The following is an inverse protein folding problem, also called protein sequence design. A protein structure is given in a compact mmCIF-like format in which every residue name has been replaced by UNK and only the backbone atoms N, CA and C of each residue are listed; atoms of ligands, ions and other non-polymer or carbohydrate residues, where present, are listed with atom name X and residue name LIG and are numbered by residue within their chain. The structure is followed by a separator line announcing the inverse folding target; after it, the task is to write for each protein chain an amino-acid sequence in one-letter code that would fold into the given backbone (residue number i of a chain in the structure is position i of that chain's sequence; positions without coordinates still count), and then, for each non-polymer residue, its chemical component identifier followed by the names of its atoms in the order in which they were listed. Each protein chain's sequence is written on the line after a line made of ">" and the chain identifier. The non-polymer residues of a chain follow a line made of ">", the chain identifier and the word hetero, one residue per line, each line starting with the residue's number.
data_IF_771582979959
#
_entry.id   IF_771582979959
#
_cell.length_a   1.000
_cell.length_b   1.000
_cell.length_c   1.000
_cell.angle_alpha   90.00
_cell.angle_beta   90.00
_cell.angle_gamma   90.00
#
_symmetry.space_group_name_H-M   'P 1'
#
loop_
_entity.id
_entity.type
_entity.pdbx_description
1 polymer ?
#
# COMPACT_ATOMS: atom_id res chain seq x y z
N UNK A 1 -7.76 -37.65 64.86
CA UNK A 1 -7.10 -38.35 63.59
C UNK A 1 -7.87 -37.74 62.11
N UNK A 2 -7.48 -36.65 61.56
CA UNK A 2 -8.10 -36.34 60.10
C UNK A 2 -8.87 -34.58 60.45
N UNK A 3 -7.94 -33.30 60.56
CA UNK A 3 -8.24 -32.08 60.22
C UNK A 3 -7.42 -31.73 59.57
N UNK A 4 -6.65 -32.00 58.37
CA UNK A 4 -5.35 -30.91 57.97
C UNK A 4 -5.34 -31.08 56.09
N UNK A 5 -6.44 -32.32 55.49
CA UNK A 5 -5.69 -32.56 54.40
C UNK A 5 -7.06 -32.00 53.31
N UNK A 6 -7.87 -31.45 53.69
CA UNK A 6 -8.75 -30.37 52.77
C UNK A 6 -8.52 -28.97 52.82
N UNK A 7 -7.91 -28.58 53.54
CA UNK A 7 -7.46 -27.35 53.33
C UNK A 7 -6.37 -27.31 52.17
N UNK A 8 -5.25 -27.79 52.24
CA UNK A 8 -4.53 -28.35 51.31
C UNK A 8 -4.48 -28.74 49.74
N UNK A 9 -5.66 -29.74 49.83
CA UNK A 9 -6.20 -29.79 48.67
C UNK A 9 -6.73 -28.37 47.73
N UNK A 10 -7.91 -27.83 48.86
CA UNK A 10 -8.16 -26.61 47.55
C UNK A 10 -7.16 -25.72 47.54
N UNK A 11 -6.03 -25.36 48.22
CA UNK A 11 -4.84 -24.50 48.34
C UNK A 11 -4.29 -25.14 46.71
N UNK A 12 -4.09 -26.33 46.76
CA UNK A 12 -3.61 -26.73 45.47
C UNK A 12 -4.52 -26.55 44.48
N UNK A 13 -5.51 -26.75 44.26
CA UNK A 13 -6.67 -26.67 43.57
C UNK A 13 -6.62 -25.48 42.96
N UNK A 14 -6.58 -24.13 43.86
CA UNK A 14 -6.49 -22.83 43.80
C UNK A 14 -5.46 -22.39 42.49
N UNK A 15 -4.04 -22.69 42.99
CA UNK A 15 -2.69 -22.87 42.76
C UNK A 15 -2.56 -23.70 40.77
N UNK A 16 -3.16 -24.45 40.77
CA UNK A 16 -3.30 -25.12 39.79
C UNK A 16 -4.34 -24.60 38.78
N UNK A 17 -5.62 -24.06 39.08
CA UNK A 17 -6.46 -22.72 38.24
C UNK A 17 -5.59 -21.94 38.37
N UNK A 18 -5.07 -21.47 39.21
CA UNK A 18 -4.14 -19.95 38.59
C UNK A 18 -3.18 -20.48 37.36
N UNK A 19 -2.45 -21.28 37.57
CA UNK A 19 -1.28 -21.52 36.75
C UNK A 19 -2.13 -22.25 35.55
N UNK A 20 -3.05 -22.86 35.09
CA UNK A 20 -3.81 -23.49 33.74
C UNK A 20 -4.01 -21.85 33.61
N UNK A 21 -5.23 -20.40 34.21
CA UNK A 21 -5.20 -19.34 33.74
C UNK A 21 -4.34 -18.15 33.75
N UNK A 22 -3.31 -18.50 34.03
CA UNK A 22 -1.73 -17.82 33.15
C UNK A 22 -1.53 -18.62 31.63
N UNK A 23 -1.09 -19.99 31.87
CA UNK A 23 -1.13 -20.34 30.50
C UNK A 23 -2.28 -20.21 29.46
N UNK A 24 -3.41 -20.28 29.56
CA UNK A 24 -4.38 -20.04 29.04
C UNK A 24 -4.33 -18.17 28.76
N UNK A 25 -3.94 -17.57 29.97
CA UNK A 25 -3.82 -16.42 29.42
C UNK A 25 -2.67 -15.99 28.26
N UNK A 26 -2.02 -16.47 28.42
CA UNK A 26 -0.68 -16.37 27.42
C UNK A 26 -0.58 -17.19 26.15
N UNK A 27 -1.67 -18.01 25.73
CA UNK A 27 -2.03 -18.88 24.97
C UNK A 27 -3.01 -18.17 23.95
N UNK A 28 -4.08 -17.37 24.74
CA UNK A 28 -5.12 -16.80 23.96
C UNK A 28 -4.45 -15.47 23.65
N UNK A 29 -3.22 -14.73 24.39
CA UNK A 29 -2.28 -13.31 24.20
C UNK A 29 -1.87 -13.62 22.89
N UNK A 30 -1.01 -14.73 23.04
CA UNK A 30 -0.49 -14.62 20.93
C UNK A 30 -1.41 -15.16 20.15
N UNK A 31 -2.77 -15.57 20.36
CA UNK A 31 -3.52 -15.81 19.11
C UNK A 31 -4.86 -14.20 18.56
N UNK A 32 -4.13 -13.05 19.41
CA UNK A 32 -4.90 -12.11 19.09
C UNK A 32 -4.51 -10.69 18.20
N UNK A 33 -2.91 -11.02 18.38
CA UNK A 33 -1.75 -10.24 17.97
C UNK A 33 -1.44 -10.13 16.68
N UNK A 34 -2.21 -11.29 15.44
CA UNK A 34 -2.18 -11.28 14.09
C UNK A 34 -3.20 -11.36 13.49
N UNK A 35 -4.39 -10.13 14.13
CA UNK A 35 -5.44 -9.59 13.35
C UNK A 35 -4.57 -8.83 12.22
N UNK A 36 -4.09 -9.25 11.32
CA UNK A 36 -4.10 -8.68 9.47
C UNK A 36 -5.16 -7.24 9.96
N UNK A 37 -4.97 -5.91 10.90
CA UNK A 37 -5.68 -5.47 10.34
C UNK A 37 -5.31 -4.53 8.64
N UNK A 38 -6.10 -5.66 7.72
CA UNK A 38 -6.30 -5.24 6.24
C UNK A 38 -6.65 -4.04 6.30
N UNK A 39 -5.83 -3.03 6.55
CA UNK A 39 -5.89 -1.63 6.57
C UNK A 39 -6.23 -1.97 5.31
N UNK A 40 -7.44 -1.33 4.56
CA UNK A 40 -8.08 -1.25 2.74
C UNK A 40 -7.62 -0.04 2.79
N UNK A 41 -6.50 -0.42 1.25
CA UNK A 41 -5.10 0.54 0.97
C UNK A 41 -6.67 1.14 0.12
N UNK A 42 -6.80 1.94 0.52
CA UNK A 42 -7.99 3.70 0.30
C UNK A 42 -6.17 4.17 -0.31
N UNK A 43 -6.64 5.04 -1.97
CA UNK A 43 -6.46 5.93 -2.12
C UNK A 43 -4.60 6.16 -2.22
N UNK A 44 -4.75 7.20 -0.68
CA UNK A 44 -3.31 7.36 -0.69
C UNK A 44 -2.09 6.53 -0.81
N UNK A 45 -2.39 5.42 0.73
CA UNK A 45 -1.87 4.47 0.76
C UNK A 45 -1.52 3.15 0.10
N UNK A 46 -2.67 3.00 -0.50
CA UNK A 46 -2.82 2.66 -1.90
C UNK A 46 -1.15 1.94 -3.28
N UNK A 47 -0.27 1.84 -3.31
CA UNK A 47 0.65 1.59 -3.73
C UNK A 47 0.40 1.62 -5.66
N UNK A 48 -0.53 1.14 -5.79
CA UNK A 48 -0.68 0.93 -7.11
C UNK A 48 -2.04 1.57 -8.03
N UNK A 49 -2.46 2.84 -6.90
CA UNK A 49 -3.54 3.73 -7.43
C UNK A 49 -2.42 5.16 -7.43
N UNK A 50 -2.27 5.56 -9.11
CA UNK A 50 -1.71 6.82 -8.96
C UNK A 50 -2.93 7.69 -9.57
N UNK A 51 -3.19 8.30 -8.75
CA UNK A 51 -4.13 9.87 -8.28
C UNK A 51 -3.48 10.84 -9.54
N UNK A 52 -4.09 11.11 -10.88
CA UNK A 52 -3.40 12.50 -11.86
C UNK A 52 -3.44 13.76 -11.27
N UNK A 53 -3.71 13.73 -10.30
CA UNK A 53 -3.52 15.69 -9.44
C UNK A 53 -2.27 15.66 -8.41
N UNK A 54 -1.74 14.60 -8.31
CA UNK A 54 -0.50 14.34 -7.10
C UNK A 54 0.85 13.85 -7.79
N UNK A 55 0.23 12.69 -8.85
CA UNK A 55 1.55 11.86 -9.02
C UNK A 55 2.32 12.16 -10.28
N UNK A 56 1.92 12.91 -11.24
CA UNK A 56 2.10 13.41 -12.70
C UNK A 56 2.50 15.08 -12.14
N UNK A 57 3.98 14.81 -12.49
CA UNK A 57 4.71 15.86 -12.96
C UNK A 57 4.81 16.50 -14.32
N UNK A 58 4.66 18.23 -14.43
CA UNK A 58 4.73 18.73 -15.53
C UNK A 58 5.66 18.97 -16.31
N UNK A 59 6.38 18.56 -17.41
CA UNK A 59 7.59 18.85 -18.27
C UNK A 59 7.44 20.11 -19.00
N UNK A 60 6.25 20.12 -19.22
CA UNK A 60 6.03 21.70 -20.17
C UNK A 60 4.07 22.00 -20.23
N UNK A 61 4.19 23.39 -19.84
CA UNK A 61 2.10 23.76 -20.24
C UNK A 61 2.72 25.24 -20.30
N UNK A 62 1.65 25.18 -21.25
CA UNK A 62 1.15 26.67 -21.91
C UNK A 62 -0.31 26.56 -22.48
N UNK A 63 -0.95 28.06 -22.72
CA UNK A 63 -2.26 28.16 -23.06
C UNK A 63 -2.68 27.15 -24.10
N UNK A 64 -2.00 26.77 -24.24
CA UNK A 64 -2.10 25.33 -26.12
C UNK A 64 -2.52 24.29 -25.61
N UNK A 65 -1.58 23.40 -24.68
CA UNK A 65 -1.66 21.94 -24.00
C UNK A 65 -0.99 21.96 -22.89
N UNK A 66 0.02 21.00 -22.65
CA UNK A 66 0.46 20.44 -21.19
C UNK A 66 1.10 19.08 -21.66
N UNK A 67 2.37 18.73 -21.28
CA UNK A 67 2.64 17.26 -21.43
C UNK A 67 3.55 16.80 -19.95
N UNK A 68 2.81 15.86 -19.65
CA UNK A 68 2.85 15.68 -17.94
C UNK A 68 3.63 14.34 -18.15
N UNK A 69 4.35 13.85 -16.97
CA UNK A 69 5.40 12.61 -17.26
C UNK A 69 4.86 12.01 -16.14
N UNK A 70 3.97 10.31 -15.38
CA UNK A 70 4.13 9.68 -14.11
C UNK A 70 5.10 9.77 -13.73
N UNK A 71 4.99 9.92 -12.09
CA UNK A 71 5.99 9.54 -11.07
C UNK A 71 6.52 8.08 -11.61
N UNK A 72 7.92 7.65 -11.47
CA UNK A 72 8.56 6.36 -11.57
C UNK A 72 7.80 5.48 -10.55
N UNK A 73 6.99 3.93 -11.17
CA UNK A 73 6.81 3.16 -10.56
C UNK A 73 7.24 2.55 -9.14
N UNK A 74 8.90 2.51 -9.99
CA UNK A 74 10.02 1.74 -8.73
C UNK A 74 10.24 2.69 -7.66
N UNK A 75 9.98 3.91 -7.51
CA UNK A 75 10.06 4.82 -6.31
C UNK A 75 8.97 4.72 -5.25
N UNK A 76 7.51 4.48 -5.82
CA UNK A 76 6.13 3.94 -4.98
C UNK A 76 6.59 2.81 -4.34
N UNK A 77 6.78 1.30 -4.76
CA UNK A 77 6.67 -0.05 -3.86
C UNK A 77 7.76 -0.41 -4.87
N UNK A 78 8.75 -1.35 -4.26
CA UNK A 78 9.46 -2.46 -4.47
C UNK A 78 8.74 -3.43 -5.00
N UNK A 79 7.30 -3.34 -5.38
CA UNK A 79 6.64 -4.35 -6.10
C UNK A 79 6.69 -4.35 -7.40
N UNK A 80 6.75 -3.25 -7.24
CA UNK A 80 6.94 -2.69 -9.30
C UNK A 80 8.45 -2.53 -9.34
N UNK A 81 9.46 -2.89 -9.08
CA UNK A 81 10.96 -3.07 -9.77
C UNK A 81 11.18 -3.10 -10.90
N UNK A 82 10.12 -4.80 -11.48
CA UNK A 82 10.23 -4.44 -12.90
C UNK A 82 9.73 -3.23 -13.76
N UNK A 83 8.95 -2.61 -13.92
CA UNK A 83 8.57 -1.42 -13.98
C UNK A 83 9.48 -0.25 -13.90
N UNK A 84 10.40 -0.38 -13.50
CA UNK A 84 11.38 0.66 -13.23
C UNK A 84 11.96 1.68 -14.75
N UNK A 85 11.82 0.60 -16.19
CA UNK A 85 12.36 1.23 -17.09
C UNK A 85 10.90 1.72 -18.51
N UNK A 86 9.82 1.59 -17.36
CA UNK A 86 8.48 1.99 -18.21
C UNK A 86 8.09 3.46 -17.33
N UNK A 87 7.66 4.24 -18.55
CA UNK A 87 7.25 5.58 -18.06
C UNK A 87 5.56 6.00 -18.98
N UNK A 88 5.12 6.61 -18.15
CA UNK A 88 3.53 6.89 -18.37
C UNK A 88 4.00 8.74 -18.61
N UNK A 89 3.59 8.76 -19.78
CA UNK A 89 3.53 10.26 -20.61
C UNK A 89 2.11 10.67 -20.55
N UNK A 90 1.44 11.81 -20.30
CA UNK A 90 0.00 12.16 -21.03
C UNK A 90 0.17 13.22 -21.83
N UNK A 91 -0.10 13.51 -22.66
CA UNK A 91 0.02 14.67 -23.52
C UNK A 91 -1.75 15.28 -23.53
N UNK A 92 -1.82 16.36 -23.96
CA UNK A 92 -3.35 17.33 -23.91
C UNK A 92 -2.73 18.56 -24.37
N UNK A 93 -3.70 18.69 -25.49
CA UNK A 93 -3.48 19.98 -26.41
C UNK A 93 -5.25 20.44 -26.39
N UNK A 94 -5.05 21.73 -27.28
CA UNK A 94 -6.49 22.60 -27.43
C UNK A 94 -6.15 22.06 -29.29
N UNK A 95 -7.55 22.37 -29.83
CA UNK A 95 -7.80 21.93 -30.61
C UNK A 95 -6.98 23.54 -31.78
N UNK A 96 -6.35 22.60 -32.98
CA UNK A 96 -5.62 23.74 -34.18
C UNK A 96 -4.44 23.88 -33.58
N UNK A 97 -3.21 22.85 -32.93
CA UNK A 97 -2.08 23.52 -31.74
C UNK A 97 -1.46 22.00 -32.47
N UNK A 98 -0.05 22.39 -32.75
CA UNK A 98 0.86 21.46 -33.47
C UNK A 98 2.09 21.80 -31.59
N UNK A 99 2.46 20.04 -31.60
CA UNK A 99 3.93 20.15 -31.27
C UNK A 99 5.06 19.97 -31.97
N UNK A 100 5.43 21.12 -32.03
CA UNK A 100 6.92 20.81 -32.91
C UNK A 100 7.85 19.54 -32.82
N UNK A 101 8.58 19.40 -33.85
CA UNK A 101 9.38 18.37 -33.86
C UNK A 101 9.99 18.46 -33.02
N UNK A 102 10.56 17.18 -32.66
CA UNK A 102 11.37 16.76 -31.30
C UNK A 102 11.97 15.24 -31.38
N UNK A 103 13.00 14.98 -30.46
CA UNK A 103 13.53 13.90 -30.88
C UNK A 103 13.35 13.44 -28.84
N UNK A 104 13.15 12.27 -28.66
CA UNK A 104 13.31 11.95 -27.19
C UNK A 104 14.32 10.96 -27.16
N UNK A 105 15.07 10.47 -25.99
CA UNK A 105 15.79 9.04 -25.87
C UNK A 105 15.14 7.83 -24.96
N UNK A 106 13.88 7.66 -25.66
CA UNK A 106 12.85 6.57 -25.68
C UNK A 106 12.47 6.33 -26.62
N UNK A 107 11.69 4.66 -26.55
CA UNK A 107 10.75 4.07 -27.45
C UNK A 107 9.32 4.67 -26.43
N UNK A 108 8.34 4.84 -28.13
CA UNK A 108 6.81 5.00 -27.24
C UNK A 108 6.18 4.32 -27.89
N UNK A 109 5.04 4.29 -27.41
CA UNK A 109 3.91 3.45 -27.64
C UNK A 109 2.56 4.38 -27.46
N UNK A 110 2.18 5.37 -28.58
CA UNK A 110 1.41 6.13 -28.39
C UNK A 110 -0.03 6.19 -28.30
N UNK A 111 -1.10 6.22 -27.13
CA UNK A 111 -2.33 5.73 -27.61
C UNK A 111 -2.92 6.97 -27.87
N UNK A 112 -4.08 7.05 -28.71
CA UNK A 112 -4.67 8.54 -28.79
C UNK A 112 -6.37 8.25 -28.19
N UNK A 113 -6.36 8.71 -26.81
CA UNK A 113 -7.67 8.20 -25.70
C UNK A 113 -8.42 9.04 -26.39
N UNK A 114 -8.76 10.17 -26.70
CA UNK A 114 -9.96 11.35 -27.37
C UNK A 114 -8.92 12.56 -28.23
N UNK A 115 -10.18 12.47 -29.16
CA UNK A 115 -9.74 13.66 -30.30
C UNK A 115 -8.96 12.84 -31.47
N UNK A 116 -8.67 13.51 -32.41
CA UNK A 116 -7.83 13.05 -33.57
C UNK A 116 -6.60 13.77 -34.08
#
# INVERSE_FOLDING_TARGET
>A
MMRARVPLLLLLGILFLASLSVSFGIVHREHHESREEVSVLSGKNNPFYFNSDRWFRTLYRNELGRIRVLQRFDQRSKQMQNLENYRVVEFKSKPNTLLLPHHADADFLLVVLNGK
#
